data_IF_415149135607
#
_entry.id   IF_415149135607
#
_cell.length_a   1.000
_cell.length_b   1.000
_cell.length_c   1.000
_cell.angle_alpha   90.00
_cell.angle_beta   90.00
_cell.angle_gamma   90.00
#
_symmetry.space_group_name_H-M   'P 1'
#
loop_
_entity.id
_entity.type
_entity.pdbx_description
1 polymer ?
#
# COMPACT_ATOMS: atom_id res chain seq x y z
N UNK A 1 -29.71 8.45 -14.98
CA UNK A 1 -29.15 8.99 -13.69
C UNK A 1 -27.88 7.77 -13.05
N UNK A 2 -26.86 7.75 -12.85
CA UNK A 2 -26.21 6.86 -12.38
C UNK A 2 -26.33 6.36 -10.65
N UNK A 3 -26.51 5.44 -10.32
CA UNK A 3 -26.66 5.15 -9.28
C UNK A 3 -25.51 5.30 -7.90
N UNK A 4 -25.56 6.20 -7.33
CA UNK A 4 -23.92 6.41 -6.59
C UNK A 4 -23.59 5.08 -5.68
N UNK A 5 -24.98 4.78 -5.43
CA UNK A 5 -24.81 3.52 -4.36
C UNK A 5 -24.67 2.12 -5.38
N UNK A 6 -25.06 1.97 -6.33
CA UNK A 6 -24.56 0.51 -7.29
C UNK A 6 -23.37 0.76 -7.55
N UNK A 7 -22.32 1.93 -7.96
CA UNK A 7 -20.87 2.03 -7.77
C UNK A 7 -20.25 1.50 -6.87
N UNK A 8 -20.95 1.96 -5.19
CA UNK A 8 -20.21 1.24 -4.50
C UNK A 8 -20.51 -0.26 -3.60
N UNK A 9 -21.81 -1.07 -4.47
CA UNK A 9 -21.61 -2.15 -4.26
C UNK A 9 -21.04 -3.43 -4.34
N UNK A 10 -20.08 -3.09 -5.32
CA UNK A 10 -18.85 -4.29 -5.40
C UNK A 10 -17.83 -4.24 -4.17
N UNK A 11 -17.51 -2.87 -4.51
CA UNK A 11 -16.53 -2.67 -3.63
C UNK A 11 -16.54 -3.00 -1.95
N UNK A 12 -17.76 -2.70 -1.31
CA UNK A 12 -18.67 -2.96 0.18
C UNK A 12 -18.53 -4.84 0.03
N UNK A 13 -19.25 -5.78 -1.27
CA UNK A 13 -19.30 -6.90 -1.40
C UNK A 13 -17.94 -7.83 -1.52
N UNK A 14 -16.65 -7.23 -1.69
CA UNK A 14 -14.94 -7.04 -1.47
C UNK A 14 -15.02 -7.30 -0.16
N UNK A 15 -15.03 -6.27 0.29
CA UNK A 15 -14.97 -6.26 1.58
C UNK A 15 -15.43 -7.14 2.75
N UNK A 16 -16.55 -6.95 2.65
CA UNK A 16 -17.43 -8.42 2.98
C UNK A 16 -17.07 -9.82 2.94
N UNK A 17 -16.49 -10.41 1.71
CA UNK A 17 -16.14 -11.28 1.59
C UNK A 17 -14.73 -11.95 1.97
N UNK A 18 -13.54 -10.25 2.25
CA UNK A 18 -12.76 -10.63 2.62
C UNK A 18 -12.52 -10.53 4.31
N UNK A 19 -13.84 -10.46 5.19
CA UNK A 19 -13.74 -10.31 5.96
C UNK A 19 -13.50 -9.22 7.03
N UNK A 20 -13.00 -7.83 5.83
CA UNK A 20 -12.90 -6.94 6.48
C UNK A 20 -13.99 -6.16 7.30
N UNK A 21 -14.75 -6.32 6.94
CA UNK A 21 -16.37 -5.42 6.82
C UNK A 21 -17.37 -6.06 7.00
N UNK A 22 -18.67 -5.44 7.32
CA UNK A 22 -19.96 -6.10 7.54
C UNK A 22 -20.67 -6.31 6.48
N UNK A 23 -21.47 -7.05 6.19
CA UNK A 23 -22.60 -7.27 4.87
C UNK A 23 -23.40 -5.64 5.06
N UNK A 24 -22.94 -5.32 3.94
CA UNK A 24 -23.97 -4.09 3.84
C UNK A 24 -25.45 -3.84 3.09
N UNK A 25 -25.30 -4.73 1.81
CA UNK A 25 -26.79 -5.05 0.76
C UNK A 25 -26.94 -6.60 0.08
N UNK A 26 -26.34 -6.95 1.78
CA UNK A 26 -27.02 -9.03 1.13
C UNK A 26 -27.40 -9.19 2.82
N UNK A 27 -28.31 -8.88 3.52
CA UNK A 27 -29.26 -9.73 4.34
C UNK A 27 -30.32 -10.56 4.14
N UNK A 28 -29.99 -11.32 3.78
CA UNK A 28 -31.75 -11.97 3.04
C UNK A 28 -32.17 -12.86 4.63
N UNK A 29 -31.41 -13.28 5.27
CA UNK A 29 -31.30 -14.02 6.47
C UNK A 29 -30.44 -13.85 7.90
N UNK A 30 -31.15 -14.15 8.92
CA UNK A 30 -30.39 -13.66 10.51
C UNK A 30 -29.63 -14.75 10.30
N UNK A 31 -29.46 -15.83 10.34
CA UNK A 31 -28.53 -16.69 9.85
C UNK A 31 -27.36 -16.41 9.06
N UNK A 32 -27.25 -16.12 8.07
CA UNK A 32 -26.51 -15.94 7.58
C UNK A 32 -25.69 -14.43 8.40
N UNK A 33 -26.04 -13.42 8.75
CA UNK A 33 -25.60 -12.42 9.61
C UNK A 33 -24.75 -12.73 10.61
N UNK A 34 -25.00 -14.18 11.46
CA UNK A 34 -24.89 -14.25 12.60
C UNK A 34 -23.17 -15.57 11.80
N UNK A 35 -23.50 -15.76 11.08
CA UNK A 35 -22.37 -16.88 10.55
C UNK A 35 -21.27 -15.87 9.79
N UNK A 36 -21.70 -14.49 9.44
CA UNK A 36 -20.54 -13.68 8.75
C UNK A 36 -20.05 -13.03 9.86
N UNK A 37 -20.42 -12.93 10.90
CA UNK A 37 -20.10 -12.41 12.37
C UNK A 37 -19.28 -13.31 13.05
N UNK A 38 -19.08 -14.39 12.73
CA UNK A 38 -18.25 -15.44 13.63
C UNK A 38 -16.83 -15.44 12.53
N UNK A 39 -17.15 -15.34 11.50
CA UNK A 39 -16.20 -15.59 10.22
C UNK A 39 -15.18 -14.01 9.98
N UNK A 40 -16.16 -13.12 10.21
CA UNK A 40 -14.97 -11.72 10.35
C UNK A 40 -14.13 -11.83 12.30
N UNK A 41 -14.85 -11.99 13.14
CA UNK A 41 -14.28 -12.38 14.30
C UNK A 41 -13.00 -13.34 14.13
N UNK A 42 -13.32 -14.52 13.66
CA UNK A 42 -12.40 -15.25 13.29
C UNK A 42 -10.98 -14.79 12.36
N UNK A 43 -11.06 -14.42 11.09
CA UNK A 43 -9.80 -13.31 10.28
C UNK A 43 -9.82 -12.18 11.35
N UNK A 44 -9.82 -11.68 12.07
CA UNK A 44 -9.98 -10.72 13.03
C UNK A 44 -8.84 -11.19 13.70
N UNK A 45 -8.78 -12.35 14.52
CA UNK A 45 -8.22 -12.86 15.28
C UNK A 45 -6.67 -13.17 14.71
N UNK A 46 -7.29 -14.00 13.23
CA UNK A 46 -5.62 -14.13 12.77
C UNK A 46 -5.00 -13.13 11.95
N UNK A 47 -5.43 -12.13 11.34
CA UNK A 47 -5.37 -10.51 11.81
C UNK A 47 -4.15 -10.30 12.46
N UNK A 48 -4.67 -9.96 13.69
CA UNK A 48 -3.89 -9.65 14.75
C UNK A 48 -2.87 -10.68 15.01
N UNK A 49 -3.16 -11.32 15.47
CA UNK A 49 -2.17 -12.62 15.31
C UNK A 49 -0.92 -12.57 14.61
N UNK A 50 -1.09 -12.43 13.29
CA UNK A 50 -0.09 -12.40 12.62
C UNK A 50 0.72 -10.91 12.55
N UNK A 51 0.18 -10.21 12.89
CA UNK A 51 0.84 -8.85 12.85
C UNK A 51 1.82 -8.56 14.12
N UNK A 52 0.75 -9.25 15.47
CA UNK A 52 2.01 -9.67 16.64
C UNK A 52 2.92 -10.48 16.49
N UNK A 53 3.30 -11.60 15.70
CA UNK A 53 4.44 -12.34 15.57
C UNK A 53 5.32 -11.53 14.67
N UNK A 54 4.89 -10.40 13.74
CA UNK A 54 5.91 -9.63 13.01
C UNK A 54 6.54 -8.86 14.16
N UNK A 55 5.62 -7.95 14.77
CA UNK A 55 5.85 -7.55 15.93
C UNK A 55 6.85 -7.75 17.07
N UNK A 56 7.29 -8.87 17.20
CA UNK A 56 7.97 -9.74 18.50
C UNK A 56 8.93 -10.23 17.47
N UNK A 57 9.10 -10.40 16.11
CA UNK A 57 10.57 -11.02 15.41
C UNK A 57 10.90 -9.52 15.44
N UNK A 58 10.21 -8.11 14.68
CA UNK A 58 11.13 -7.16 14.94
C UNK A 58 11.76 -6.60 16.65
N UNK A 59 11.21 -6.93 17.22
CA UNK A 59 11.90 -6.65 18.63
C UNK A 59 13.25 -7.78 18.92
N UNK A 60 12.70 -9.11 18.64
CA UNK A 60 13.48 -10.03 18.78
C UNK A 60 15.44 -9.85 18.41
N UNK A 61 14.80 -9.34 16.71
CA UNK A 61 15.68 -8.89 15.47
C UNK A 61 16.64 -7.55 15.50
N UNK A 62 15.92 -6.52 16.36
CA UNK A 62 16.64 -5.80 16.51
C UNK A 62 17.74 -4.91 16.33
N UNK A 63 18.48 -6.09 16.94
CA UNK A 63 19.80 -5.57 17.44
C UNK A 63 20.65 -5.89 15.55
N UNK A 64 19.78 -6.71 15.46
CA UNK A 64 20.32 -7.45 13.18
C UNK A 64 19.79 -6.24 12.12
N UNK A 65 20.14 -4.99 12.24
CA UNK A 65 20.11 -4.21 11.44
C UNK A 65 19.34 -5.16 9.70
N UNK A 66 20.36 -6.05 9.54
CA UNK A 66 19.92 -6.75 8.42
C UNK A 66 17.99 -7.56 7.93
N UNK A 67 18.15 -7.78 9.60
CA UNK A 67 17.04 -8.82 9.73
C UNK A 67 15.94 -8.14 10.07
N UNK A 68 16.04 -6.78 10.67
CA UNK A 68 14.91 -5.90 10.98
C UNK A 68 14.24 -5.11 10.36
N UNK A 69 15.33 -4.94 9.03
CA UNK A 69 14.64 -4.59 8.03
C UNK A 69 13.88 -4.96 6.84
N UNK A 70 14.05 -6.21 6.90
CA UNK A 70 13.04 -7.42 6.07
C UNK A 70 11.68 -7.75 6.92
N UNK A 71 12.20 -7.59 8.43
CA UNK A 71 10.84 -7.75 9.31
C UNK A 71 10.16 -6.63 9.37
N UNK A 72 10.34 -5.47 9.34
CA UNK A 72 9.77 -4.59 9.01
C UNK A 72 9.25 -3.76 8.38
N UNK A 73 9.74 -4.04 6.76
CA UNK A 73 8.59 -4.24 5.80
C UNK A 73 7.57 -4.84 5.77
N UNK A 74 7.61 -6.11 5.66
CA UNK A 74 6.07 -6.52 5.98
C UNK A 74 5.54 -6.74 6.75
N UNK A 75 5.58 -5.74 8.22
CA UNK A 75 5.22 -5.40 9.30
C UNK A 75 4.52 -4.29 8.86
N UNK A 76 4.76 -2.74 8.01
CA UNK A 76 4.32 -1.79 7.61
C UNK A 76 3.20 -2.01 6.59
N UNK A 77 3.78 -3.05 5.74
CA UNK A 77 2.41 -3.26 4.80
C UNK A 77 1.46 -4.14 4.91
N UNK A 78 1.52 -4.67 6.26
CA UNK A 78 0.36 -5.43 7.34
C UNK A 78 -0.35 -4.26 8.00
N UNK A 79 0.33 -3.54 8.64
CA UNK A 79 -0.17 -2.51 9.57
C UNK A 79 -0.72 -1.82 9.08
N UNK A 80 -0.64 -1.43 8.24
CA UNK A 80 -1.84 -0.22 6.72
C UNK A 80 -2.57 -0.74 6.53
N UNK A 81 -2.96 -2.35 6.58
CA UNK A 81 -4.10 -2.85 6.28
C UNK A 81 -4.83 -2.35 7.06
N UNK A 82 -3.89 -3.06 8.71
CA UNK A 82 -4.76 -3.22 10.23
C UNK A 82 -5.79 -1.73 10.34
N UNK A 83 -4.63 -0.54 9.81
CA UNK A 83 -5.13 1.17 10.12
C UNK A 83 -6.22 0.43 9.45
N UNK A 84 -6.70 0.74 8.24
CA UNK A 84 -7.18 0.68 7.58
C UNK A 84 -8.71 0.21 8.23
N UNK A 85 -9.03 -1.59 8.32
CA UNK A 85 -9.91 -2.17 9.14
C UNK A 85 -10.19 -1.59 10.46
N UNK A 86 -9.69 -0.93 11.00
CA UNK A 86 -9.82 -0.31 12.02
C UNK A 86 -10.40 0.83 12.16
N UNK A 87 -10.15 1.72 11.28
CA UNK A 87 -10.48 2.87 10.65
C UNK A 87 -12.21 2.51 10.10
N UNK A 88 -12.52 1.60 8.99
CA UNK A 88 -13.57 1.81 9.06
C UNK A 88 -14.57 0.68 10.15
N UNK A 89 -14.07 0.00 11.32
CA UNK A 89 -14.78 -0.87 11.84
C UNK A 89 -15.34 0.25 13.15
N UNK A 90 -14.26 0.94 13.69
CA UNK A 90 -14.56 1.91 14.55
C UNK A 90 -15.60 2.81 14.00
N UNK A 91 -15.67 3.07 13.05
CA UNK A 91 -16.22 4.27 12.35
C UNK A 91 -17.83 3.30 11.66
N UNK A 92 -18.10 2.48 11.95
CA UNK A 92 -19.18 1.76 11.08
C UNK A 92 -21.00 2.40 10.93
N UNK A 93 -21.12 2.98 12.49
CA UNK A 93 -22.34 3.58 12.66
C UNK A 93 -22.35 5.31 11.66
N UNK A 94 -21.06 5.52 11.73
CA UNK A 94 -20.88 7.10 10.50
C UNK A 94 -20.96 5.96 9.42
N UNK A 95 -20.27 5.33 8.67
CA UNK A 95 -20.53 4.24 7.89
C UNK A 95 -21.67 3.80 6.96
N UNK A 96 -22.88 3.54 8.24
CA UNK A 96 -24.03 3.32 7.78
C UNK A 96 -25.09 4.99 7.72
N UNK A 97 -24.52 6.07 8.25
CA UNK A 97 -25.46 7.15 8.29
C UNK A 97 -25.40 7.42 7.20
N UNK A 98 -23.74 7.12 6.26
CA UNK A 98 -23.66 7.96 5.34
C UNK A 98 -24.66 7.26 3.65
N UNK A 99 -24.56 5.82 3.92
CA UNK A 99 -25.14 5.05 2.98
C UNK A 99 -26.51 5.22 3.56
N UNK A 100 -27.33 5.01 4.24
CA UNK A 100 -28.73 5.55 4.46
C UNK A 100 -28.85 6.93 3.92
N UNK A 101 -28.04 7.82 4.10
CA UNK A 101 -28.25 9.28 3.08
C UNK A 101 -27.87 9.21 2.25
N UNK A 102 -27.54 8.37 1.27
CA UNK A 102 -27.22 7.91 -0.16
C UNK A 102 -28.75 6.70 -0.84
N UNK A 103 -29.27 6.42 0.42
CA UNK A 103 -30.24 5.62 0.33
C UNK A 103 -31.48 6.23 -0.54
N UNK A 104 -31.60 7.34 0.44
CA UNK A 104 -32.95 8.37 0.34
C UNK A 104 -33.37 8.61 -1.40
N UNK A 105 -32.71 8.11 -2.37
CA UNK A 105 -33.07 9.15 -3.64
C UNK A 105 -33.27 7.57 -4.18
N UNK A 106 -33.43 6.40 -3.84
CA UNK A 106 -33.64 5.28 -4.87
C UNK A 106 -34.57 4.23 -4.91
N UNK A 107 -35.71 3.83 -5.16
CA UNK A 107 -36.73 3.61 -5.33
C UNK A 107 -36.99 2.73 -7.05
N UNK A 108 -36.18 1.65 -7.49
CA UNK A 108 -36.47 1.20 -8.98
C UNK A 108 -36.22 -0.19 -9.07
N UNK A 109 -36.55 -0.92 -9.11
CA UNK A 109 -36.50 -2.37 -9.89
C UNK A 109 -34.99 -2.79 -10.57
N UNK A 110 -34.18 -3.59 -9.86
CA UNK A 110 -32.97 -4.06 -10.22
C UNK A 110 -33.17 -4.44 -11.60
N UNK A 111 -31.97 -4.33 -12.67
CA UNK A 111 -31.62 -5.10 -13.95
C UNK A 111 -31.27 -6.63 -13.43
N UNK A 112 -31.48 -7.79 -13.87
CA UNK A 112 -30.79 -9.15 -13.77
C UNK A 112 -28.89 -8.36 -14.63
N UNK A 113 -28.60 -7.80 -15.68
CA UNK A 113 -27.66 -7.42 -15.87
C UNK A 113 -26.67 -6.64 -14.96
N UNK A 114 -27.64 -5.97 -14.12
CA UNK A 114 -26.82 -5.31 -13.57
C UNK A 114 -25.76 -5.76 -12.31
N UNK A 115 -26.53 -7.10 -11.62
CA UNK A 115 -26.36 -7.79 -10.70
C UNK A 115 -25.00 -8.76 -11.09
N UNK A 116 -25.18 -8.87 -12.47
CA UNK A 116 -23.84 -9.63 -12.87
C UNK A 116 -22.85 -9.09 -13.13
N UNK A 117 -22.44 -7.33 -13.55
CA UNK A 117 -21.97 -6.43 -13.68
C UNK A 117 -21.39 -5.82 -12.53
N UNK A 118 -21.81 -5.62 -10.95
CA UNK A 118 -21.86 -5.83 -9.75
C UNK A 118 -20.60 -6.89 -9.38
N UNK A 119 -21.02 -8.26 -9.81
CA UNK A 119 -20.32 -9.41 -9.36
C UNK A 119 -19.26 -9.64 -10.30
N UNK A 120 -19.32 -9.39 -11.46
CA UNK A 120 -17.64 -9.24 -12.32
C UNK A 120 -17.00 -8.01 -11.82
N UNK A 121 -17.32 -6.86 -11.86
CA UNK A 121 -16.64 -5.64 -11.11
C UNK A 121 -15.61 -6.23 -9.72
N UNK A 122 -16.32 -6.79 -8.76
CA UNK A 122 -16.20 -7.16 -7.55
C UNK A 122 -15.18 -8.30 -7.66
N UNK A 123 -15.46 -9.26 -8.16
CA UNK A 123 -13.80 -10.34 -8.68
C UNK A 123 -12.57 -9.24 -9.01
N UNK A 124 -13.01 -8.58 -10.72
CA UNK A 124 -12.20 -7.89 -10.88
C UNK A 124 -11.26 -7.14 -9.94
N UNK A 125 -12.01 -6.34 -8.86
CA UNK A 125 -11.38 -5.34 -7.68
C UNK A 125 -10.65 -6.19 -6.91
N UNK A 126 -10.97 -7.50 -6.70
CA UNK A 126 -10.13 -8.38 -5.29
C UNK A 126 -9.17 -9.08 -6.46
N UNK A 127 -8.90 -9.57 -7.36
CA UNK A 127 -7.85 -10.03 -8.27
C UNK A 127 -7.07 -8.83 -8.36
N UNK A 128 -7.19 -7.45 -9.14
CA UNK A 128 -6.29 -6.55 -8.81
C UNK A 128 -5.49 -6.21 -7.67
N UNK A 129 -6.28 -6.37 -6.27
CA UNK A 129 -5.72 -6.20 -5.12
C UNK A 129 -4.72 -6.64 -4.73
N UNK A 130 -5.20 -8.00 -4.97
CA UNK A 130 -4.28 -9.25 -4.72
C UNK A 130 -2.99 -9.16 -5.32
N UNK A 131 -3.37 -8.90 -6.70
CA UNK A 131 -2.18 -9.12 -8.05
C UNK A 131 -1.22 -7.97 -7.26
N UNK A 132 -1.18 -6.73 -7.51
CA UNK A 132 -0.73 -5.45 -6.59
C UNK A 132 0.13 -5.55 -5.24
N UNK A 133 -0.65 -5.88 -4.61
CA UNK A 133 -0.04 -6.17 -3.36
C UNK A 133 1.04 -7.55 -3.28
N UNK A 134 0.71 -8.66 -4.25
CA UNK A 134 1.66 -9.64 -4.07
C UNK A 134 2.94 -8.75 -5.45
N UNK A 135 2.70 -8.49 -6.28
CA UNK A 135 3.79 -7.73 -6.87
C UNK A 135 4.85 -6.79 -6.15
N UNK A 136 4.51 -6.18 -5.18
CA UNK A 136 4.95 -5.00 -4.46
C UNK A 136 6.00 -6.13 -3.12
N UNK A 137 5.11 -7.31 -2.77
CA UNK A 137 5.96 -8.19 -2.05
C UNK A 137 6.94 -8.62 -2.42
N UNK A 138 6.78 -9.06 -3.89
CA UNK A 138 7.83 -10.14 -4.78
C UNK A 138 9.06 -9.24 -5.33
N UNK A 139 8.80 -7.71 -5.49
CA UNK A 139 10.09 -6.96 -5.68
C UNK A 139 10.85 -6.95 -4.37
N UNK A 140 10.59 -6.52 -3.19
CA UNK A 140 11.18 -6.83 -1.88
C UNK A 140 12.00 -7.95 -1.38
N UNK A 141 11.19 -9.00 -1.98
CA UNK A 141 11.98 -10.67 -1.66
C UNK A 141 12.72 -10.80 -2.59
N UNK A 142 13.01 -10.09 -3.92
CA UNK A 142 13.86 -10.19 -4.71
C UNK A 142 15.16 -9.27 -3.90
N UNK A 143 15.08 -8.33 -3.36
CA UNK A 143 15.65 -7.82 -2.98
C UNK A 143 16.41 -8.34 -2.12
N UNK A 144 16.00 -8.79 -1.13
CA UNK A 144 15.80 -9.41 -0.05
C UNK A 144 17.10 -10.68 -0.25
N UNK A 145 16.85 -11.39 -1.15
CA UNK A 145 17.63 -12.82 -1.64
C UNK A 145 18.79 -11.85 -2.33
N UNK A 146 18.73 -10.70 -2.99
CA UNK A 146 20.28 -10.35 -3.69
C UNK A 146 21.38 -10.09 -2.12
N UNK A 147 20.93 -9.28 -1.17
CA UNK A 147 20.86 -9.19 -0.16
C UNK A 147 21.72 -10.14 0.81
N UNK A 148 21.45 -11.47 0.92
CA UNK A 148 21.72 -12.74 1.41
C UNK A 148 22.83 -13.79 0.62
N UNK A 149 22.57 -12.99 -0.99
CA UNK A 149 23.57 -13.51 -1.66
C UNK A 149 25.05 -12.70 -1.17
N UNK A 150 24.71 -11.97 -1.03
CA UNK A 150 25.86 -10.43 -0.70
C UNK A 150 26.37 -11.29 0.54
N UNK A 151 25.93 -11.55 1.44
CA UNK A 151 26.08 -11.38 2.94
C UNK A 151 27.06 -12.89 3.27
N UNK A 152 26.78 -13.97 2.11
CA UNK A 152 27.24 -15.18 1.51
C UNK A 152 28.38 -15.50 1.37
N UNK A 153 28.51 -14.30 0.09
CA UNK A 153 29.69 -13.74 -0.60
C UNK A 153 30.64 -13.00 0.43
N UNK A 154 30.38 -12.75 1.51
CA UNK A 154 30.95 -11.72 2.29
C UNK A 154 31.51 -12.45 2.98
N UNK A 155 30.61 -13.61 3.90
CA UNK A 155 31.49 -14.60 4.59
C UNK A 155 32.32 -15.68 3.83
N UNK A 156 31.86 -16.05 2.53
CA UNK A 156 32.97 -16.63 1.83
C UNK A 156 33.99 -16.13 1.89
N UNK A 157 34.51 -14.69 1.54
CA UNK A 157 35.79 -14.25 1.54
C UNK A 157 36.44 -14.29 3.02
N UNK A 158 35.41 -13.68 4.14
CA UNK A 158 36.02 -13.57 5.56
C UNK A 158 36.92 -15.18 6.08
N UNK A 159 36.20 -16.24 5.25
CA UNK A 159 36.40 -17.94 6.19
C UNK A 159 37.36 -18.00 4.71
N UNK A 160 37.74 -17.04 3.53
CA UNK A 160 38.32 -17.76 2.82
C UNK A 160 39.62 -18.80 2.84
N UNK A 161 40.77 -18.20 3.24
CA UNK A 161 41.78 -18.76 4.29
C UNK A 161 41.66 -19.95 5.49
N UNK A 162 40.35 -20.30 6.32
CA UNK A 162 40.23 -21.18 7.16
C UNK A 162 40.19 -22.71 6.28
N UNK A 163 39.44 -22.39 5.08
CA UNK A 163 39.22 -23.64 4.53
C UNK A 163 40.13 -24.70 4.16
N UNK A 164 41.37 -24.08 4.00
CA UNK A 164 42.92 -23.93 3.68
C UNK A 164 43.82 -24.85 5.04
N UNK A 165 43.04 -24.45 5.92
CA UNK A 165 44.03 -24.66 6.94
C UNK A 165 45.30 -23.37 7.54
N UNK A 166 45.56 -22.45 6.71
CA UNK A 166 46.19 -21.49 6.20
C UNK A 166 46.39 -20.51 8.41
N UNK A 167 45.67 -20.80 8.85
CA UNK A 167 45.26 -19.68 10.03
C UNK A 167 45.84 -20.00 11.34
N UNK A 168 46.51 -21.26 11.22
CA UNK A 168 47.13 -21.80 12.35
C UNK A 168 48.68 -21.91 12.14
N UNK A 169 48.89 -21.97 10.91
CA UNK A 169 50.78 -22.73 10.88
C UNK A 169 51.14 -20.55 10.59
N UNK A 170 52.31 -20.75 11.33
CA UNK A 170 53.42 -19.52 11.74
C UNK A 170 53.74 -18.90 10.43
N UNK A 171 53.22 -18.02 9.65
CA UNK A 171 53.04 -17.27 8.35
C UNK A 171 54.44 -17.74 7.95
N UNK A 172 54.92 -18.53 6.62
CA UNK A 172 55.69 -18.82 6.03
C UNK A 172 55.13 -18.40 5.04
N UNK A 173 55.68 -17.45 3.81
CA UNK A 173 54.71 -17.01 2.82
C UNK A 173 54.35 -18.25 1.52
N UNK A 174 53.04 -18.31 1.50
CA UNK A 174 52.18 -19.19 0.91
C UNK A 174 52.90 -19.87 -1.01
N UNK A 175 53.98 -18.85 -1.19
CA UNK A 175 54.18 -18.54 -2.02
C UNK A 175 54.97 -20.20 -3.07
N UNK A 176 55.25 -21.01 -1.85
CA UNK A 176 56.44 -21.90 -1.88
C UNK A 176 55.50 -23.74 -2.62
N UNK A 177 54.36 -23.38 -2.38
CA UNK A 177 53.45 -24.50 -2.66
C UNK A 177 52.19 -24.50 -3.72
N UNK A 178 52.63 -24.65 -5.07
CA UNK A 178 51.91 -24.57 -6.09
C UNK A 178 50.50 -25.07 -6.10
N UNK A 179 50.36 -26.56 -5.19
CA UNK A 179 49.32 -26.92 -5.45
C UNK A 179 47.90 -25.98 -4.30
N UNK A 180 49.06 -25.78 -3.94
CA UNK A 180 47.91 -24.82 -3.03
C UNK A 180 47.82 -23.13 -3.28
N UNK A 181 48.78 -22.47 -3.89
CA UNK A 181 48.51 -21.36 -5.25
C UNK A 181 47.32 -21.77 -6.15
N UNK A 182 46.95 -23.21 -6.49
CA UNK A 182 46.40 -22.98 -8.01
C UNK A 182 45.12 -23.46 -6.85
N UNK A 183 44.59 -23.71 -6.18
CA UNK A 183 43.75 -24.32 -5.13
C UNK A 183 42.94 -22.69 -4.71
N UNK A 184 43.73 -22.04 -4.41
CA UNK A 184 43.56 -20.36 -3.59
C UNK A 184 42.99 -19.82 -4.78
N UNK A 185 43.51 -19.67 -5.83
CA UNK A 185 43.42 -19.17 -7.27
C UNK A 185 42.08 -19.60 -7.93
N UNK A 186 41.54 -20.80 -8.04
CA UNK A 186 40.71 -21.52 -8.40
C UNK A 186 38.95 -21.34 -7.47
N UNK A 187 39.48 -20.57 -6.46
CA UNK A 187 37.96 -20.42 -5.51
C UNK A 187 38.46 -18.72 -5.55
N UNK A 188 38.97 -18.34 -5.53
CA UNK A 188 39.13 -16.90 -5.69
C UNK A 188 38.18 -16.80 -7.10
N UNK A 189 38.67 -17.50 -8.15
CA UNK A 189 38.01 -16.98 -9.46
C UNK A 189 36.13 -17.09 -9.62
N UNK A 190 36.01 -18.42 -8.81
CA UNK A 190 34.53 -19.25 -8.23
C UNK A 190 33.95 -17.83 -7.11
N UNK A 191 34.91 -17.31 -6.13
CA UNK A 191 33.81 -16.35 -5.30
C UNK A 191 33.38 -14.80 -6.62
N UNK A 192 34.63 -14.21 -7.34
CA UNK A 192 34.70 -13.67 -8.13
C UNK A 192 33.22 -13.87 -9.49
N UNK A 193 33.01 -14.92 -9.88
CA UNK A 193 31.98 -15.59 -10.07
C UNK A 193 30.63 -15.24 -9.70
N UNK A 194 30.17 -15.92 -8.76
CA UNK A 194 28.85 -15.67 -7.85
C UNK A 194 29.21 -14.15 -8.04
N UNK A 195 29.91 -13.14 -7.51
CA UNK A 195 29.92 -11.60 -7.48
C UNK A 195 29.24 -11.23 -8.73
N UNK A 196 30.10 -11.34 -9.31
CA UNK A 196 29.26 -11.18 -10.82
C UNK A 196 27.74 -11.38 -11.07
N UNK A 197 27.61 -12.60 -10.86
CA UNK A 197 26.32 -13.23 -11.16
C UNK A 197 25.17 -12.83 -9.75
N UNK A 198 25.82 -12.21 -8.75
CA UNK A 198 24.63 -11.19 -7.63
C UNK A 198 24.60 -9.85 -8.21
N UNK A 199 25.65 -9.47 -9.53
CA UNK A 199 25.30 -8.03 -9.48
C UNK A 199 23.99 -7.99 -10.64
N UNK A 200 24.68 -8.95 -11.45
CA UNK A 200 23.83 -9.55 -12.69
C UNK A 200 22.30 -9.45 -12.37
N UNK A 201 22.14 -10.18 -11.29
CA UNK A 201 20.98 -10.91 -11.10
C UNK A 201 20.34 -9.28 -10.19
N UNK A 202 20.74 -8.47 -9.22
CA UNK A 202 20.17 -7.28 -8.89
C UNK A 202 19.87 -6.20 -9.81
N UNK A 203 20.52 -6.35 -11.26
CA UNK A 203 20.51 -4.81 -12.31
C UNK A 203 19.30 -5.74 -12.64
N UNK A 204 19.05 -6.80 -13.16
CA UNK A 204 18.10 -7.40 -13.92
C UNK A 204 16.78 -6.92 -12.99
N UNK A 205 16.89 -7.43 -11.64
CA UNK A 205 15.46 -6.78 -10.78
C UNK A 205 15.43 -5.16 -10.41
N UNK A 206 16.52 -4.52 -11.19
CA UNK A 206 16.31 -3.36 -10.89
C UNK A 206 15.52 -2.61 -12.29
N UNK A 207 15.92 -3.54 -13.82
CA UNK A 207 15.52 -3.45 -14.47
C UNK A 207 13.95 -3.43 -15.04
N UNK A 208 13.81 -4.65 -14.64
CA UNK A 208 12.37 -5.08 -14.84
C UNK A 208 11.46 -4.08 -13.58
N UNK A 209 11.77 -3.46 -12.68
CA UNK A 209 11.08 -3.18 -12.10
C UNK A 209 11.09 -1.67 -11.94
N UNK A 210 12.39 -0.64 -12.11
CA UNK A 210 12.20 0.14 -12.35
C UNK A 210 11.00 1.34 -12.88
N UNK A 211 10.50 0.83 -13.84
CA UNK A 211 9.81 1.48 -14.87
C UNK A 211 8.38 1.17 -13.79
N UNK A 212 8.06 0.34 -13.60
CA UNK A 212 6.98 0.15 -12.87
C UNK A 212 6.90 1.00 -11.21
N UNK A 213 8.21 0.89 -10.61
CA UNK A 213 8.22 1.92 -9.38
C UNK A 213 7.64 3.29 -9.44
N UNK A 214 8.50 4.01 -10.74
CA UNK A 214 8.47 5.21 -11.14
C UNK A 214 7.14 5.46 -11.42
N UNK A 215 6.22 4.27 -12.59
CA UNK A 215 4.99 4.66 -12.82
C UNK A 215 3.70 5.30 -11.45
N UNK A 216 3.98 3.95 -10.30
CA UNK A 216 3.68 4.01 -9.17
C UNK A 216 3.78 5.67 -8.46
N UNK A 217 4.50 5.88 -8.26
CA UNK A 217 4.82 7.05 -7.70
C UNK A 217 3.90 7.91 -8.54
N UNK A 218 3.99 8.64 -9.81
CA UNK A 218 3.53 9.25 -10.36
C UNK A 218 1.60 8.98 -10.17
N UNK A 219 1.40 7.78 -10.48
CA UNK A 219 0.19 7.52 -10.65
C UNK A 219 -0.54 7.92 -8.92
N UNK A 220 0.19 7.39 -7.95
CA UNK A 220 -0.20 7.84 -6.56
C UNK A 220 -0.47 9.34 -6.33
N UNK A 221 0.74 10.21 -6.49
CA UNK A 221 0.41 11.81 -7.13
C UNK A 221 -0.75 12.16 -7.09
N UNK A 222 -0.51 11.95 -9.18
CA UNK A 222 -1.93 11.71 -9.74
C UNK A 222 -3.43 11.66 -8.91
N UNK A 223 -3.53 10.64 -8.47
CA UNK A 223 -4.83 10.03 -7.65
C UNK A 223 -4.90 10.90 -6.14
N UNK A 224 -3.88 11.64 -5.85
CA UNK A 224 -4.53 12.46 -4.90
C UNK A 224 -4.62 13.77 -5.07
N UNK A 225 -4.01 14.28 -6.40
CA UNK A 225 -4.19 15.56 -6.87
C UNK A 225 -5.79 15.43 -7.55
N UNK A 226 -6.41 14.52 -8.46
CA UNK A 226 -7.43 13.97 -9.17
C UNK A 226 -8.27 14.01 -7.76
N UNK A 227 -8.41 13.42 -6.54
CA UNK A 227 -9.31 13.51 -5.34
C UNK A 227 -9.08 14.75 -4.77
N UNK A 228 -8.33 15.93 -4.91
CA UNK A 228 -8.25 17.11 -4.16
C UNK A 228 -8.88 17.81 -5.36
N UNK A 229 -8.79 17.85 -6.45
CA UNK A 229 -9.86 18.75 -7.47
C UNK A 229 -10.95 18.49 -7.72
N UNK A 230 -11.27 16.86 -7.79
CA UNK A 230 -12.82 16.49 -8.06
C UNK A 230 -13.84 17.11 -6.81
N UNK A 231 -12.92 17.77 -5.60
CA UNK A 231 -13.78 17.66 -4.70
C UNK A 231 -13.96 19.41 -4.69
N UNK A 232 -13.07 20.45 -5.09
CA UNK A 232 -13.53 21.17 -5.49
C UNK A 232 -14.49 22.05 -6.25
N UNK A 233 -15.07 20.58 -7.39
CA UNK A 233 -16.09 21.22 -7.67
C UNK A 233 -17.29 21.72 -7.38
N UNK A 234 -17.36 22.11 -6.01
CA UNK A 234 -18.28 22.81 -5.45
C UNK A 234 -18.26 24.47 -5.79
N UNK A 235 -17.47 24.92 -6.22
CA UNK A 235 -17.36 26.14 -7.53
C UNK A 235 -17.83 25.96 -8.55
N UNK A 236 -18.39 24.97 -9.03
CA UNK A 236 -18.93 24.92 -10.48
C UNK A 236 -20.21 25.37 -10.38
N UNK A 237 -20.99 24.86 -8.77
CA UNK A 237 -21.90 25.27 -8.17
C UNK A 237 -22.61 26.76 -8.01
N UNK A 238 -21.55 27.48 -7.66
CA UNK A 238 -21.45 29.37 -7.89
C UNK A 238 -21.74 29.55 -9.56
N UNK A 239 -21.04 28.78 -10.60
CA UNK A 239 -20.82 29.83 -11.88
C UNK A 239 -21.91 28.27 -12.45
N UNK A 240 -22.63 27.65 -11.69
CA UNK A 240 -24.28 27.52 -12.55
C UNK A 240 -25.27 28.34 -11.91
N UNK A 241 -25.08 28.41 -10.85
CA UNK A 241 -26.41 29.44 -10.03
C UNK A 241 -25.66 30.60 -11.01
N UNK A 242 -24.64 31.49 -11.38
CA UNK A 242 -24.45 32.14 -11.65
C UNK A 242 -24.29 32.84 -13.39
N UNK A 243 -24.73 31.21 -14.23
CA UNK A 243 -24.97 30.98 -15.88
C UNK A 243 -26.53 30.53 -15.66
N UNK A 244 -27.23 30.37 -14.11
CA UNK A 244 -28.61 30.14 -14.74
C UNK A 244 -29.69 31.27 -14.61
N UNK A 245 -31.08 31.70 -14.89
CA UNK A 245 -31.49 32.71 -15.58
C UNK A 245 -32.00 33.66 -13.99
N UNK A 246 -30.96 33.43 -12.67
CA UNK A 246 -31.31 33.77 -11.38
C UNK A 246 -31.72 35.52 -11.02
N UNK A 247 -31.39 36.29 -12.25
CA UNK A 247 -32.13 37.80 -12.28
C UNK A 247 -33.66 37.73 -13.24
N UNK A 248 -34.56 36.29 -13.32
CA UNK A 248 -35.61 36.63 -13.61
C UNK A 248 -36.54 36.01 -12.30
N UNK A 249 -35.58 36.02 -11.30
CA UNK A 249 -36.36 35.15 -9.80
C UNK A 249 -36.86 36.52 -9.24
N UNK A 250 -37.90 35.95 -8.11
CA UNK A 250 -38.40 37.16 -6.86
C UNK A 250 -36.93 37.46 -5.95
N UNK A 251 -37.22 38.42 -5.59
CA UNK A 251 -36.47 38.80 -4.70
C UNK A 251 -36.02 38.66 -3.45
N UNK A 252 -36.88 37.82 -2.90
CA UNK A 252 -37.06 36.70 -1.86
C UNK A 252 -36.29 35.54 -2.06
N UNK A 253 -36.41 34.89 -3.52
CA UNK A 253 -35.58 33.45 -4.17
C UNK A 253 -34.07 34.09 -4.50
N UNK A 254 -33.85 35.07 -4.79
CA UNK A 254 -32.42 35.86 -5.19
C UNK A 254 -31.77 35.75 -4.20
N UNK A 255 -32.17 36.33 -2.73
CA UNK A 255 -32.01 36.70 -1.52
C UNK A 255 -31.39 35.06 -0.66
N UNK A 256 -31.75 34.15 -1.15
CA UNK A 256 -32.00 32.18 -0.90
C UNK A 256 -30.42 32.13 -1.65
N UNK A 257 -30.83 32.13 -3.32
CA UNK A 257 -29.34 31.75 -3.73
C UNK A 257 -28.17 32.58 -3.60
N UNK A 258 -28.10 33.49 -3.38
CA UNK A 258 -27.07 34.60 -2.82
C UNK A 258 -26.17 33.90 -1.60
N UNK A 259 -27.33 33.30 -0.50
CA UNK A 259 -26.38 32.21 0.68
C UNK A 259 -26.54 30.95 0.84
N UNK A 260 -26.75 30.68 -0.44
CA UNK A 260 -26.49 29.44 -1.14
C UNK A 260 -24.53 29.20 -2.40
N UNK A 261 -25.07 30.28 -2.75
CA UNK A 261 -23.34 30.75 -3.42
C UNK A 261 -22.69 30.86 -2.33
N UNK A 262 -22.96 31.69 -1.15
CA UNK A 262 -21.93 32.19 -0.31
C UNK A 262 -22.04 30.41 0.45
N UNK A 263 -22.70 29.23 0.60
CA UNK A 263 -21.83 28.42 1.51
C UNK A 263 -21.36 27.20 0.41
N UNK A 264 -21.34 27.42 -0.75
CA UNK A 264 -20.78 26.92 -1.67
C UNK A 264 -19.80 27.28 -1.88
N UNK A 265 -19.00 28.69 -1.80
CA UNK A 265 -17.46 28.69 -1.39
C UNK A 265 -16.62 28.33 -0.39
N UNK A 266 -17.61 27.67 0.35
CA UNK A 266 -16.79 26.61 1.27
C UNK A 266 -16.29 25.77 0.72
N UNK A 267 -15.01 25.34 0.14
CA UNK A 267 -14.34 24.39 -0.33
C UNK A 267 -14.59 23.13 0.64
N UNK A 268 -14.89 22.18 -0.10
CA UNK A 268 -15.06 20.78 0.54
C UNK A 268 -13.68 20.49 0.49
N UNK A 269 -12.75 20.28 1.40
CA UNK A 269 -11.29 19.91 1.15
C UNK A 269 -11.22 18.70 2.70
N UNK A 270 -10.26 17.32 1.78
CA UNK A 270 -10.43 15.67 2.49
C UNK A 270 -9.40 16.23 3.56
N UNK A 271 -9.68 16.41 4.55
CA UNK A 271 -8.13 16.70 5.52
C UNK A 271 -8.13 15.34 6.35
N UNK A 272 -6.46 14.48 6.24
CA UNK A 272 -5.85 13.71 6.86
C UNK A 272 -5.77 14.30 8.56
N UNK A 273 -6.11 13.44 9.10
CA UNK A 273 -6.17 13.66 10.91
C UNK A 273 -6.82 14.75 11.30
N UNK A 274 -8.09 15.23 10.39
CA UNK A 274 -8.84 16.65 10.16
C UNK A 274 -7.62 17.92 10.66
N UNK A 275 -6.34 17.82 10.40
CA UNK A 275 -5.33 18.73 10.66
C UNK A 275 -4.48 18.98 9.05
N UNK A 276 -4.35 18.10 8.49
CA UNK A 276 -3.77 18.31 7.44
C UNK A 276 -4.17 18.14 6.03
N UNK A 277 -4.46 18.85 5.02
CA UNK A 277 -5.24 18.62 4.02
C UNK A 277 -4.56 17.64 2.77
N UNK A 278 -5.17 17.14 2.22
CA UNK A 278 -5.02 16.24 0.89
C UNK A 278 -4.48 17.46 -0.08
N UNK A 279 -3.42 17.86 -0.28
CA UNK A 279 -3.08 18.76 -1.37
C UNK A 279 -1.61 18.39 -1.76
N UNK A 280 -1.47 18.84 -2.78
CA UNK A 280 -0.15 18.98 -3.55
C UNK A 280 0.82 19.09 -2.70
N UNK A 281 1.11 20.38 -1.90
CA UNK A 281 2.05 20.62 -0.66
C UNK A 281 2.35 19.54 0.26
N UNK A 282 0.87 19.11 1.05
CA UNK A 282 1.00 17.59 1.81
C UNK A 282 2.21 16.76 1.18
N UNK A 283 1.99 16.00 -0.11
CA UNK A 283 2.53 15.40 -0.82
C UNK A 283 4.01 15.60 -1.13
N UNK A 284 4.39 16.98 -1.39
CA UNK A 284 5.59 17.44 -1.37
C UNK A 284 6.49 17.16 0.04
N UNK A 285 5.71 17.59 0.96
CA UNK A 285 6.17 17.43 2.02
C UNK A 285 6.85 16.41 2.89
N UNK A 286 5.49 15.42 2.16
CA UNK A 286 5.88 13.78 2.21
C UNK A 286 7.48 13.31 2.08
N UNK A 287 7.56 13.62 0.83
CA UNK A 287 8.46 13.25 -0.24
C UNK A 287 10.36 14.11 0.68
N UNK A 288 10.07 15.36 0.61
CA UNK A 288 11.02 16.04 1.29
C UNK A 288 11.35 15.44 2.63
N UNK A 289 10.52 14.74 3.60
CA UNK A 289 10.51 14.32 4.72
C UNK A 289 11.42 12.53 4.25
N UNK A 290 10.98 12.03 3.33
CA UNK A 290 11.26 11.45 2.88
C UNK A 290 13.58 10.64 2.78
N UNK A 291 13.32 12.02 1.73
CA UNK A 291 14.46 12.37 1.05
C UNK A 291 15.83 12.98 2.41
N UNK A 292 15.23 13.40 3.60
CA UNK A 292 15.87 14.21 3.98
C UNK A 292 16.27 12.50 5.01
N UNK A 293 15.54 11.77 5.35
CA UNK A 293 15.38 10.45 6.03
C UNK A 293 16.60 10.01 5.47
N UNK A 294 16.66 9.60 4.19
CA UNK A 294 17.25 9.04 3.45
C UNK A 294 18.47 9.75 3.38
N UNK A 295 18.93 11.05 3.43
CA UNK A 295 20.05 11.44 3.54
C UNK A 295 21.13 11.36 4.16
N UNK A 296 20.64 10.88 5.40
CA UNK A 296 20.53 10.51 7.32
C UNK A 296 21.16 9.75 6.85
N UNK A 297 20.89 8.77 6.29
CA UNK A 297 20.91 7.14 6.71
C UNK A 297 22.18 7.01 5.75
N UNK A 298 22.56 7.69 4.73
CA UNK A 298 23.73 7.26 3.68
C UNK A 298 24.78 8.41 4.20
N UNK A 299 24.35 9.32 5.08
CA UNK A 299 25.88 10.34 5.80
C UNK A 299 26.18 9.37 6.83
N UNK A 300 25.66 8.01 7.00
CA UNK A 300 25.75 7.09 8.71
C UNK A 300 26.74 6.17 8.29
N UNK A 301 26.75 5.34 6.65
CA UNK A 301 27.61 5.03 6.40
C UNK A 301 28.75 4.95 6.13
#
# INVERSE_FOLDING_TARGET
MYDPLLAFRPHFNALARVGYFKLVFSPKTKWKRQLHYYYRVFIWIGVITYNLQHVIRAIQVRHYTDHLVGTLFILLTTLNTLGKQLSFNMRVQRIDKIIDTINVYVSSGYSSSFEIAALFEGILISLQGYGHVTMDCTIVSFYAYVKTQLQIFRYNLEHFLDEFGVRNSNLKYIDEDENLNELLHHKFVTCVKHYDKIIWFAREIELMFNEAMIIQFFVMAWVICMTAYKIVGSELVNESIYRSEWLSLSPVFRRRLLIVMERCKRAIEPRTAYIIPMSIDTYISVLRSSYALFTIIDKRK
#
